data_IF_306985191724
#
_entry.id   IF_306985191724
#
_cell.length_a   1.000
_cell.length_b   1.000
_cell.length_c   1.000
_cell.angle_alpha   90.00
_cell.angle_beta   90.00
_cell.angle_gamma   90.00
#
_symmetry.space_group_name_H-M   'P 1'
#
loop_
_entity.id
_entity.type
_entity.pdbx_description
1 polymer ?
#
# COMPACT_ATOMS: atom_id res chain seq x y z
N UNK A 1 47.21 5.25 19.52
CA UNK A 1 46.95 6.88 19.32
C UNK A 1 46.10 7.06 18.17
N UNK A 2 45.08 7.46 18.33
CA UNK A 2 43.84 8.02 17.47
C UNK A 2 44.67 9.22 16.09
N UNK A 3 44.34 8.55 15.23
CA UNK A 3 44.87 9.42 14.03
C UNK A 3 43.37 10.39 13.93
N UNK A 4 44.10 11.89 14.26
CA UNK A 4 43.10 13.13 14.10
C UNK A 4 43.35 13.49 12.71
N UNK A 5 42.75 14.35 12.04
CA UNK A 5 42.99 15.38 11.00
C UNK A 5 42.29 16.57 11.25
N UNK A 6 43.16 17.63 10.91
CA UNK A 6 42.58 18.91 11.09
C UNK A 6 42.23 19.72 9.13
N UNK A 7 40.93 19.32 9.44
CA UNK A 7 40.63 19.36 8.13
C UNK A 7 40.23 21.17 7.94
N UNK A 8 40.39 21.86 6.70
CA UNK A 8 40.10 23.27 6.84
C UNK A 8 38.78 23.29 6.82
N UNK A 9 37.56 23.09 6.64
CA UNK A 9 36.38 23.01 5.76
C UNK A 9 35.55 22.06 7.68
N UNK A 10 36.03 21.04 7.37
CA UNK A 10 35.09 20.44 8.75
C UNK A 10 36.08 20.40 10.06
N UNK A 11 37.08 20.94 10.47
CA UNK A 11 37.96 21.13 11.54
C UNK A 11 38.41 19.78 12.06
N UNK A 12 38.32 19.38 13.22
CA UNK A 12 39.27 18.70 13.84
C UNK A 12 38.28 17.22 14.31
N UNK A 13 39.02 16.25 13.44
CA UNK A 13 38.10 15.29 13.50
C UNK A 13 39.15 14.13 13.85
N UNK A 14 38.45 13.25 14.44
CA UNK A 14 38.78 11.44 14.81
C UNK A 14 38.72 10.35 13.97
N UNK A 15 39.79 9.60 13.38
CA UNK A 15 39.21 8.93 12.92
C UNK A 15 38.82 7.05 13.70
N UNK A 16 37.52 6.82 13.35
CA UNK A 16 37.33 5.11 13.69
C UNK A 16 36.76 4.37 13.08
N UNK A 17 36.97 3.19 12.75
CA UNK A 17 35.79 2.19 11.68
C UNK A 17 36.05 2.69 10.78
N UNK A 18 37.01 3.35 9.80
CA UNK A 18 36.74 3.32 8.31
C UNK A 18 36.16 5.10 8.21
N UNK A 19 35.63 5.78 9.00
CA UNK A 19 35.38 7.07 8.81
C UNK A 19 36.40 8.11 9.89
N UNK A 20 36.16 9.77 9.55
CA UNK A 20 36.26 10.29 10.20
C UNK A 20 35.31 11.05 10.76
N UNK A 21 35.49 11.33 12.57
CA UNK A 21 34.37 11.95 12.91
C UNK A 21 34.21 12.78 13.99
N UNK A 22 33.48 13.28 13.79
CA UNK A 22 33.21 14.71 15.62
C UNK A 22 32.12 14.67 16.07
N UNK A 23 31.61 15.04 17.29
CA UNK A 23 30.68 16.10 17.57
C UNK A 23 30.21 17.00 16.98
N UNK A 24 28.60 17.45 16.13
CA UNK A 24 28.29 18.57 16.06
C UNK A 24 26.89 18.97 16.96
N UNK A 25 26.79 19.98 17.61
CA UNK A 25 26.29 21.03 18.40
C UNK A 25 25.19 21.88 17.78
N UNK A 26 24.32 20.29 17.35
CA UNK A 26 23.52 20.84 16.36
C UNK A 26 21.78 19.94 16.89
N UNK A 27 21.13 20.86 17.39
CA UNK A 27 19.90 20.62 17.91
C UNK A 27 18.77 20.41 17.12
N UNK A 28 18.28 19.23 16.65
CA UNK A 28 16.98 18.66 15.12
C UNK A 28 16.02 18.15 16.36
N UNK A 29 14.87 18.59 15.65
CA UNK A 29 13.72 18.25 16.00
C UNK A 29 13.56 18.95 18.16
N UNK A 30 13.61 19.53 18.03
CA UNK A 30 14.09 20.07 19.25
C UNK A 30 14.23 19.12 20.99
N UNK A 31 14.80 18.08 20.19
CA UNK A 31 15.78 17.08 20.79
C UNK A 31 17.26 17.81 21.32
N UNK A 32 17.53 17.84 22.65
CA UNK A 32 19.46 18.62 22.60
C UNK A 32 20.42 17.21 22.39
N UNK A 33 19.50 16.60 21.73
CA UNK A 33 21.23 15.43 21.03
C UNK A 33 21.87 16.35 20.74
N UNK A 34 23.25 15.57 20.58
CA UNK A 34 24.46 15.61 19.98
C UNK A 34 24.75 15.05 18.98
N UNK A 35 24.19 15.50 17.71
CA UNK A 35 24.45 14.71 16.56
C UNK A 35 25.94 14.85 16.24
N UNK A 36 26.49 13.43 15.53
CA UNK A 36 28.05 12.94 14.94
C UNK A 36 27.90 13.26 14.00
N UNK A 37 29.06 13.86 13.40
CA UNK A 37 29.86 14.01 11.92
C UNK A 37 30.19 12.30 11.56
N UNK A 38 29.68 11.99 11.05
CA UNK A 38 30.48 10.76 10.18
C UNK A 38 30.68 10.77 8.56
N UNK A 39 32.02 10.99 7.99
CA UNK A 39 32.71 11.09 6.96
C UNK A 39 33.43 9.81 6.74
N UNK A 40 32.96 9.08 5.42
CA UNK A 40 33.18 7.59 5.65
C UNK A 40 34.87 8.06 4.60
N UNK A 41 35.70 6.65 4.79
CA UNK A 41 36.92 7.27 4.33
C UNK A 41 37.01 5.23 4.04
N UNK A 42 36.46 4.20 3.77
CA UNK A 42 36.45 3.22 3.16
C UNK A 42 38.41 2.54 2.85
N UNK A 43 38.34 2.99 2.16
CA UNK A 43 39.45 3.37 1.22
C UNK A 43 40.64 4.07 2.28
N UNK A 44 40.81 4.54 3.25
CA UNK A 44 42.01 5.06 3.87
C UNK A 44 42.62 6.35 2.58
N UNK A 45 42.01 6.61 2.13
CA UNK A 45 41.97 8.53 0.93
C UNK A 45 42.02 9.39 1.43
N UNK A 46 41.39 9.29 2.92
CA UNK A 46 41.44 10.62 3.31
C UNK A 46 39.70 11.45 3.00
N UNK A 47 39.18 12.88 3.39
CA UNK A 47 38.40 13.69 3.14
C UNK A 47 38.42 14.11 1.83
N UNK A 48 37.60 13.74 0.84
CA UNK A 48 37.42 13.96 -0.32
C UNK A 48 36.77 15.96 -0.34
N UNK A 49 37.26 16.09 -1.77
CA UNK A 49 36.45 17.46 -2.30
C UNK A 49 34.84 17.58 -1.98
N UNK A 50 34.51 16.24 -2.86
CA UNK A 50 33.03 16.08 -2.89
C UNK A 50 32.08 16.05 -1.45
N UNK A 51 33.10 15.29 -0.54
CA UNK A 51 32.24 15.38 0.59
C UNK A 51 32.39 17.13 1.87
N UNK A 52 33.86 17.46 1.78
CA UNK A 52 33.90 19.08 1.55
C UNK A 52 32.80 19.63 0.89
N UNK A 53 32.31 19.41 0.14
CA UNK A 53 30.90 20.52 -0.52
C UNK A 53 29.47 19.87 -0.24
N UNK A 54 29.60 18.90 -0.15
CA UNK A 54 28.56 17.70 0.88
C UNK A 54 28.36 18.40 1.85
N UNK A 55 28.96 18.54 2.63
CA UNK A 55 29.29 19.13 3.84
C UNK A 55 29.11 20.38 4.21
N UNK A 56 29.66 21.21 3.39
CA UNK A 56 28.88 22.95 3.63
C UNK A 56 27.66 23.04 2.66
N UNK A 57 27.08 22.39 1.50
CA UNK A 57 25.51 22.49 1.16
C UNK A 57 24.86 21.83 2.72
N UNK A 58 24.87 20.91 3.40
CA UNK A 58 24.09 20.38 4.56
C UNK A 58 23.82 21.70 5.54
N UNK A 59 25.33 22.19 5.86
CA UNK A 59 25.23 23.70 6.79
C UNK A 59 24.46 24.31 6.31
N UNK A 60 24.48 24.95 4.79
CA UNK A 60 23.81 25.66 4.54
C UNK A 60 22.23 25.58 4.14
N UNK A 61 21.74 24.48 4.29
CA UNK A 61 20.29 24.12 3.95
C UNK A 61 19.74 23.69 5.57
N UNK A 62 20.40 23.32 6.38
CA UNK A 62 20.37 22.36 7.77
C UNK A 62 18.58 23.07 8.10
N UNK A 63 18.36 24.03 8.34
CA UNK A 63 17.17 24.56 8.73
C UNK A 63 15.89 24.39 7.39
N UNK A 64 16.33 24.34 6.55
CA UNK A 64 15.18 23.69 5.65
C UNK A 64 14.74 22.39 5.68
N UNK A 65 16.02 21.11 6.06
CA UNK A 65 15.96 20.14 6.57
C UNK A 65 15.19 20.13 7.56
N UNK A 66 15.17 20.31 8.85
CA UNK A 66 14.37 20.79 9.70
C UNK A 66 13.08 20.73 9.55
N UNK A 67 12.87 21.44 8.49
CA UNK A 67 11.36 21.57 8.39
C UNK A 67 10.71 20.98 7.15
N UNK A 68 11.51 20.12 6.33
CA UNK A 68 11.02 19.70 5.58
C UNK A 68 10.74 17.65 5.96
N UNK A 69 12.21 17.40 6.85
CA UNK A 69 12.25 15.95 7.07
C UNK A 69 11.06 15.30 7.66
N UNK A 70 10.65 16.21 8.65
CA UNK A 70 9.10 15.73 9.59
C UNK A 70 8.39 15.33 8.73
N UNK A 71 7.72 15.82 7.54
CA UNK A 71 6.55 14.90 6.94
C UNK A 71 6.79 14.07 6.37
N UNK A 72 8.41 13.55 5.82
CA UNK A 72 8.90 12.27 4.87
C UNK A 72 8.51 11.17 6.25
N UNK A 73 8.76 11.62 7.16
CA UNK A 73 9.12 10.83 7.73
C UNK A 73 7.67 9.80 8.84
N UNK A 74 6.94 11.25 8.33
CA UNK A 74 5.41 10.98 9.16
C UNK A 74 4.69 10.09 8.33
N UNK A 75 4.52 10.30 6.85
CA UNK A 75 4.17 9.82 5.38
C UNK A 75 5.07 8.24 5.53
N UNK A 76 6.31 8.19 5.72
CA UNK A 76 6.83 6.75 5.81
C UNK A 76 6.04 5.89 6.94
N UNK A 77 6.04 6.84 8.11
CA UNK A 77 5.32 5.81 9.26
C UNK A 77 4.09 5.45 8.70
N UNK A 78 3.29 6.29 8.42
CA UNK A 78 1.89 6.21 8.21
C UNK A 78 1.76 4.74 6.78
N UNK A 79 2.36 4.88 6.13
CA UNK A 79 2.62 3.94 4.91
C UNK A 79 3.13 2.32 5.15
N UNK A 80 4.39 2.27 6.66
CA UNK A 80 4.63 1.29 6.87
C UNK A 80 3.92 0.74 8.28
N UNK A 81 2.74 1.28 8.65
CA UNK A 81 2.12 0.89 10.05
C UNK A 81 1.90 -0.32 10.09
N UNK A 82 1.12 -0.80 9.34
CA UNK A 82 0.79 -2.08 9.43
C UNK A 82 2.15 -3.26 9.82
N UNK A 83 3.52 -3.22 9.39
CA UNK A 83 4.58 -3.57 9.65
C UNK A 83 5.12 -3.14 10.63
N UNK A 84 4.63 -2.38 10.94
CA UNK A 84 5.40 -1.53 12.47
C UNK A 84 4.31 -2.36 13.39
N UNK A 85 2.97 -2.20 13.28
CA UNK A 85 2.25 -2.73 14.69
C UNK A 85 2.38 -3.96 14.70
N UNK A 86 3.22 -4.91 14.05
CA UNK A 86 2.98 -6.60 13.99
C UNK A 86 4.56 -6.53 15.18
N UNK A 87 5.21 -5.51 15.32
CA UNK A 87 6.76 -6.20 15.42
C UNK A 87 6.79 -5.02 16.97
N UNK A 88 5.70 -3.93 17.12
CA UNK A 88 5.74 -3.35 18.26
C UNK A 88 4.72 -3.03 19.30
N UNK A 89 4.31 -3.22 20.39
CA UNK A 89 3.70 -3.45 21.38
C UNK A 89 3.28 -1.41 21.17
N UNK A 90 2.56 -1.16 20.46
CA UNK A 90 2.45 0.35 20.67
C UNK A 90 1.46 0.85 21.82
N UNK A 91 1.78 2.16 22.39
CA UNK A 91 1.26 3.14 23.10
C UNK A 91 0.08 4.18 22.74
N UNK A 92 -1.09 4.48 23.44
CA UNK A 92 -2.29 5.23 22.82
C UNK A 92 -1.46 6.85 22.22
N UNK A 93 -1.78 6.95 21.47
CA UNK A 93 -1.74 8.15 20.78
C UNK A 93 -0.52 7.97 19.20
N UNK A 94 0.30 7.22 19.58
CA UNK A 94 1.27 6.53 18.33
C UNK A 94 0.53 5.35 17.01
N UNK A 95 -1.17 5.57 17.07
CA UNK A 95 -1.47 4.30 16.32
C UNK A 95 -1.75 5.71 14.63
N UNK A 96 -1.76 5.18 13.70
CA UNK A 96 -1.13 5.90 11.93
C UNK A 96 -2.39 6.70 12.17
N UNK A 97 -3.55 6.94 13.08
CA UNK A 97 -4.22 7.89 12.35
C UNK A 97 -4.16 9.12 13.63
N UNK A 98 -3.66 9.16 14.45
CA UNK A 98 -3.31 9.99 16.06
C UNK A 98 -1.96 10.24 15.86
N UNK A 99 -1.11 9.74 15.06
CA UNK A 99 0.37 9.72 15.36
C UNK A 99 0.58 11.25 14.84
N UNK A 100 1.47 12.37 15.68
CA UNK A 100 1.53 13.96 15.03
C UNK A 100 3.37 13.89 15.12
N UNK A 101 3.69 14.83 14.36
CA UNK A 101 5.24 14.87 14.20
C UNK A 101 6.12 15.15 15.49
N UNK A 102 5.48 15.76 16.97
CA UNK A 102 5.75 15.65 17.72
C UNK A 102 6.13 14.81 18.53
N UNK A 103 5.04 13.48 18.22
CA UNK A 103 5.14 11.73 18.77
C UNK A 103 6.00 11.18 18.02
N UNK A 104 6.02 11.72 16.64
CA UNK A 104 6.79 10.43 15.84
C UNK A 104 8.45 10.62 16.42
N UNK A 105 8.74 12.25 16.56
CA UNK A 105 9.97 12.88 17.38
C UNK A 105 10.31 12.11 18.71
N UNK A 106 9.15 11.87 19.30
CA UNK A 106 9.13 11.11 20.78
C UNK A 106 9.75 9.65 20.41
N UNK A 107 9.46 9.31 19.32
CA UNK A 107 9.78 7.50 18.82
C UNK A 107 11.34 7.76 18.18
N UNK A 108 11.54 8.69 17.83
CA UNK A 108 12.81 8.43 17.29
C UNK A 108 14.52 9.41 17.28
N UNK A 109 15.26 8.62 17.20
CA UNK A 109 16.57 8.85 17.66
C UNK A 109 17.65 9.26 16.47
N UNK A 110 18.00 10.73 16.33
CA UNK A 110 19.14 11.11 15.27
C UNK A 110 20.25 10.63 16.03
N UNK A 111 21.26 9.99 15.10
CA UNK A 111 22.20 9.56 15.91
C UNK A 111 23.66 10.35 15.35
N UNK A 112 23.22 10.24 13.36
CA UNK A 112 24.50 10.61 12.81
C UNK A 112 24.37 11.64 11.40
N UNK A 113 24.93 12.37 11.42
CA UNK A 113 24.87 12.88 10.31
C UNK A 113 26.26 12.43 9.23
N UNK A 114 26.10 11.80 8.11
CA UNK A 114 26.22 11.04 7.05
C UNK A 114 26.97 11.64 5.96
N UNK A 115 28.29 11.33 5.67
CA UNK A 115 29.16 11.78 3.87
C UNK A 115 29.54 11.10 3.59
N UNK A 116 29.07 10.38 2.11
CA UNK A 116 29.47 8.62 1.97
C UNK A 116 30.69 9.47 0.83
N UNK A 117 30.92 8.73 0.32
CA UNK A 117 32.64 9.14 -0.42
C UNK A 117 31.70 9.66 -1.95
N UNK A 118 31.16 9.51 -2.24
CA UNK A 118 30.26 9.94 -3.41
C UNK A 118 29.50 11.57 -3.58
N UNK A 119 30.00 12.00 -2.37
CA UNK A 119 29.23 13.29 -1.45
C UNK A 119 27.94 13.26 -1.25
N UNK A 120 27.34 11.59 -1.01
CA UNK A 120 25.55 11.96 -0.89
C UNK A 120 25.81 12.23 0.97
N UNK A 121 24.67 12.80 1.31
CA UNK A 121 24.70 13.15 2.79
C UNK A 121 23.61 12.56 3.04
N UNK A 122 22.85 12.37 4.76
CA UNK A 122 21.72 12.37 5.44
C UNK A 122 22.02 12.09 6.54
N UNK A 123 20.59 11.55 7.39
CA UNK A 123 20.63 11.49 8.84
C UNK A 123 20.57 10.02 9.15
N UNK A 124 21.34 9.74 10.15
CA UNK A 124 21.09 8.04 10.79
C UNK A 124 20.02 8.39 11.51
N UNK A 125 18.71 7.70 11.28
CA UNK A 125 17.68 8.08 12.22
C UNK A 125 17.51 6.55 13.01
N UNK A 126 17.31 5.72 14.34
CA UNK A 126 16.73 5.38 14.77
C UNK A 126 15.38 5.16 15.72
N UNK A 127 14.61 4.36 15.01
CA UNK A 127 13.15 4.65 15.52
C UNK A 127 13.39 3.86 16.69
N UNK A 128 12.34 3.69 17.38
CA UNK A 128 12.10 2.67 18.62
C UNK A 128 11.35 1.72 18.21
N UNK A 129 10.54 1.62 16.68
CA UNK A 129 10.14 -0.04 15.91
C UNK A 129 11.02 -0.59 15.40
N UNK A 130 12.15 -0.08 15.20
CA UNK A 130 13.15 -1.05 14.02
C UNK A 130 14.43 -1.59 15.97
N UNK A 131 13.77 -2.96 16.20
CA UNK A 131 14.85 -3.22 17.60
C UNK A 131 16.31 -3.31 16.63
N UNK A 132 17.07 -3.68 15.44
CA UNK A 132 17.90 -4.03 14.70
C UNK A 132 18.52 -2.98 13.71
N UNK A 133 17.46 -2.36 13.17
CA UNK A 133 17.90 -1.47 11.73
C UNK A 133 17.54 -0.05 12.32
N UNK A 134 18.69 0.92 11.78
CA UNK A 134 18.35 2.59 11.43
C UNK A 134 17.92 3.04 10.38
N UNK A 135 17.21 3.58 10.15
CA UNK A 135 17.20 4.42 8.78
C UNK A 135 17.67 5.64 8.23
N UNK A 136 18.32 5.52 7.19
CA UNK A 136 19.25 6.78 6.36
C UNK A 136 17.91 7.48 5.81
N UNK A 137 18.16 8.93 6.31
CA UNK A 137 17.30 9.94 5.62
C UNK A 137 18.11 10.73 4.76
N UNK A 138 18.34 10.56 3.45
CA UNK A 138 18.86 11.21 2.60
C UNK A 138 18.85 12.27 2.41
N UNK A 139 19.54 13.42 2.22
CA UNK A 139 19.56 14.38 1.89
C UNK A 139 20.33 15.44 1.25
N UNK A 140 20.94 14.66 0.67
CA UNK A 140 21.94 15.23 -0.76
C UNK A 140 21.04 15.41 -1.83
N UNK A 141 19.73 15.12 -2.24
CA UNK A 141 18.97 15.24 -3.37
C UNK A 141 17.79 16.50 -2.87
N UNK A 142 17.15 16.54 -3.99
CA UNK A 142 16.13 17.75 -3.90
C UNK A 142 15.04 17.21 -3.01
N UNK A 143 15.30 16.43 -2.56
CA UNK A 143 13.58 15.97 -1.62
C UNK A 143 14.45 15.10 -0.58
N UNK A 144 13.87 14.88 0.81
CA UNK A 144 14.55 14.08 1.67
C UNK A 144 14.41 12.06 1.02
N UNK A 145 14.85 11.26 1.74
CA UNK A 145 14.66 10.36 1.09
C UNK A 145 15.10 9.07 2.27
N UNK A 146 13.86 8.44 2.39
CA UNK A 146 13.87 7.35 3.93
C UNK A 146 14.47 6.11 3.30
N UNK A 147 15.74 5.59 3.42
CA UNK A 147 16.37 4.13 3.13
C UNK A 147 16.87 3.75 4.47
N UNK A 148 16.71 2.65 4.18
CA UNK A 148 17.18 1.27 5.70
C UNK A 148 18.62 1.53 5.68
N UNK A 149 19.34 1.03 6.64
CA UNK A 149 20.88 0.65 6.78
C UNK A 149 21.20 0.09 5.73
N UNK A 150 20.79 -1.09 5.74
CA UNK A 150 20.88 -2.04 4.13
C UNK A 150 21.24 -1.18 3.07
N UNK A 151 19.70 -0.67 2.78
CA UNK A 151 20.03 0.06 1.49
C UNK A 151 20.92 1.07 1.21
N UNK A 152 21.40 1.92 2.80
CA UNK A 152 22.52 2.63 2.38
C UNK A 152 24.14 2.04 2.49
N UNK A 153 23.65 0.75 3.10
CA UNK A 153 25.52 0.18 2.79
C UNK A 153 25.68 0.15 1.58
N UNK A 154 24.39 -0.90 0.58
CA UNK A 154 24.17 -1.33 -0.70
C UNK A 154 23.91 0.21 -1.72
N UNK A 155 23.96 1.31 -0.89
CA UNK A 155 23.68 2.55 -1.90
C UNK A 155 24.26 2.09 -3.24
N UNK A 156 23.42 1.48 -4.07
CA UNK A 156 23.71 1.88 -5.84
C UNK A 156 22.58 3.07 -6.35
N UNK A 157 23.09 4.03 -6.43
CA UNK A 157 22.74 5.34 -7.58
C UNK A 157 22.47 4.58 -8.95
N UNK A 158 21.36 4.67 -9.57
CA UNK A 158 21.20 4.80 -10.82
C UNK A 158 20.59 5.82 -11.18
N UNK A 159 21.17 7.36 -11.57
CA UNK A 159 20.74 8.34 -12.65
C UNK A 159 20.56 8.22 -14.11
N UNK A 160 18.63 7.66 -13.89
CA UNK A 160 18.30 7.33 -15.50
C UNK A 160 17.93 8.19 -16.37
N UNK A 161 17.60 8.61 -17.15
CA UNK A 161 17.43 9.93 -17.58
C UNK A 161 15.87 10.11 -17.80
N UNK A 162 15.18 8.75 -17.95
CA UNK A 162 13.66 8.92 -18.07
C UNK A 162 13.32 9.04 -16.55
N UNK A 163 13.64 8.19 -15.59
CA UNK A 163 13.35 7.70 -14.15
C UNK A 163 13.71 8.37 -13.01
N UNK A 164 14.49 9.21 -13.38
CA UNK A 164 15.37 10.18 -12.36
C UNK A 164 16.62 9.11 -12.03
N UNK A 165 16.46 10.08 -10.54
CA UNK A 165 17.47 9.36 -9.76
C UNK A 165 17.11 7.94 -8.92
N UNK A 166 17.01 6.97 -8.72
CA UNK A 166 16.61 5.56 -8.46
C UNK A 166 18.00 5.01 -7.55
N UNK A 167 17.39 4.44 -6.19
CA UNK A 167 18.44 3.91 -5.00
C UNK A 167 17.90 2.16 -5.03
N UNK A 168 18.29 1.56 -4.75
CA UNK A 168 18.37 0.20 -4.86
C UNK A 168 18.71 -0.35 -3.32
N UNK A 169 17.63 -1.25 -2.97
CA UNK A 169 17.39 -1.84 -1.84
C UNK A 169 18.83 -2.99 -0.98
N UNK A 170 19.10 -3.47 -2.45
CA UNK A 170 20.09 -4.64 -2.09
C UNK A 170 19.29 -6.09 -2.16
N UNK A 171 17.86 -6.29 -2.28
CA UNK A 171 16.91 -7.69 -2.25
C UNK A 171 16.23 -7.38 -3.35
N UNK A 172 15.08 -6.32 -4.03
CA UNK A 172 14.61 -6.48 -4.38
C UNK A 172 13.55 -5.49 -5.52
N UNK A 173 14.11 -4.41 -5.36
CA UNK A 173 13.93 -3.40 -6.24
C UNK A 173 14.52 -2.36 -6.01
N UNK A 174 14.14 -1.31 -7.30
CA UNK A 174 15.22 -0.11 -7.34
C UNK A 174 13.41 0.94 -6.97
N UNK A 175 14.47 2.36 -5.88
CA UNK A 175 13.08 3.32 -5.24
C UNK A 175 12.92 4.69 -6.11
N UNK A 176 12.43 5.15 -6.19
CA UNK A 176 12.52 6.50 -6.56
C UNK A 176 11.17 7.50 -6.20
N UNK A 177 11.63 8.83 -5.76
CA UNK A 177 10.45 9.63 -5.95
C UNK A 177 9.97 10.44 -7.07
N UNK A 178 8.49 10.58 -7.14
CA UNK A 178 7.68 11.71 -8.08
C UNK A 178 7.37 12.78 -7.80
N UNK A 179 6.99 13.64 -7.32
CA UNK A 179 5.82 14.37 -6.98
C UNK A 179 5.01 14.29 -8.36
N UNK A 180 3.82 13.95 -8.13
CA UNK A 180 2.71 14.17 -8.43
C UNK A 180 1.17 15.08 -7.72
N UNK A 181 0.14 15.18 -8.63
CA UNK A 181 -0.71 16.16 -8.28
C UNK A 181 -2.12 15.19 -8.74
N UNK A 182 -2.58 14.32 -8.22
CA UNK A 182 -3.76 13.32 -8.84
C UNK A 182 -4.59 14.34 -8.07
N UNK A 183 -5.25 14.91 -6.64
CA UNK A 183 -6.14 15.53 -6.17
C UNK A 183 -6.03 16.93 -6.17
N UNK A 184 -5.40 17.73 -6.92
CA UNK A 184 -5.07 19.24 -6.55
C UNK A 184 -4.27 19.64 -5.71
N UNK A 185 -3.50 18.43 -4.55
CA UNK A 185 -2.74 19.01 -3.88
C UNK A 185 -1.21 18.11 -4.29
N UNK A 186 0.17 18.39 -4.03
CA UNK A 186 1.15 18.22 -3.97
C UNK A 186 1.21 16.47 -3.28
N UNK A 187 1.51 15.86 -3.95
CA UNK A 187 1.83 14.76 -3.21
C UNK A 187 2.89 13.30 -3.65
N UNK A 188 3.27 12.93 -2.89
CA UNK A 188 4.51 11.90 -3.26
C UNK A 188 3.99 10.59 -3.60
N UNK A 189 4.64 10.33 -5.13
CA UNK A 189 4.31 8.97 -5.71
C UNK A 189 5.70 8.26 -5.88
N UNK A 190 6.08 7.36 -4.76
CA UNK A 190 7.07 6.28 -4.81
C UNK A 190 7.24 5.33 -6.12
N UNK A 191 8.26 5.50 -6.47
CA UNK A 191 8.11 4.26 -8.30
C UNK A 191 9.22 3.41 -7.89
N UNK A 192 8.74 2.42 -8.13
CA UNK A 192 9.07 0.80 -7.19
C UNK A 192 9.43 0.20 -8.45
N UNK A 193 10.43 -0.02 -8.95
CA UNK A 193 11.21 -1.28 -9.72
C UNK A 193 11.80 -2.64 -9.50
N UNK A 194 11.05 -3.20 -10.08
CA UNK A 194 11.54 -5.05 -9.93
C UNK A 194 12.74 -4.96 -10.29
N UNK A 195 13.82 -5.66 -9.43
CA UNK A 195 15.37 -6.08 -9.95
C UNK A 195 16.24 -5.87 -9.00
N UNK A 196 17.83 -6.61 -9.10
CA UNK A 196 18.47 -6.71 -8.36
C UNK A 196 19.39 -5.21 -8.83
N UNK A 197 20.53 -4.73 -7.84
CA UNK A 197 21.48 -3.86 -8.00
C UNK A 197 22.21 -4.06 -8.84
N UNK A 198 22.36 -5.19 -9.44
CA UNK A 198 23.54 -5.88 -10.30
C UNK A 198 22.71 -5.32 -11.81
N UNK A 199 21.31 -5.78 -12.04
CA UNK A 199 20.74 -5.87 -13.38
C UNK A 199 20.09 -4.57 -13.66
N UNK A 200 20.37 -3.45 -13.24
CA UNK A 200 20.08 -2.29 -13.93
C UNK A 200 18.57 -2.28 -14.38
N UNK A 201 17.99 -1.22 -14.77
CA UNK A 201 16.43 -0.90 -15.14
C UNK A 201 16.66 -1.29 -16.70
N UNK A 202 15.33 -2.29 -17.11
CA UNK A 202 15.39 -3.06 -18.55
C UNK A 202 15.05 -1.95 -19.02
N UNK A 203 15.37 -1.67 -20.65
CA UNK A 203 14.58 -1.37 -21.27
C UNK A 203 12.79 -1.40 -21.80
N UNK A 204 12.27 -2.15 -21.03
CA UNK A 204 10.37 -2.84 -20.45
C UNK A 204 9.90 -1.46 -19.83
N UNK A 205 10.82 -1.28 -18.70
CA UNK A 205 10.68 -0.59 -17.59
C UNK A 205 10.68 0.67 -17.93
N UNK A 206 11.68 0.86 -19.13
CA UNK A 206 11.77 2.48 -19.02
C UNK A 206 10.78 2.77 -20.09
N UNK A 207 9.87 1.76 -21.04
CA UNK A 207 9.45 2.03 -21.90
C UNK A 207 8.18 2.04 -20.81
N UNK A 208 6.99 0.91 -20.16
CA UNK A 208 6.57 1.02 -19.08
C UNK A 208 6.22 2.69 -18.51
N UNK A 209 7.61 3.20 -18.20
CA UNK A 209 6.98 4.31 -17.59
C UNK A 209 6.94 5.39 -18.31
N UNK A 210 7.93 5.78 -19.38
CA UNK A 210 7.19 6.53 -20.41
C UNK A 210 5.26 6.30 -21.16
N UNK A 211 5.63 5.18 -21.02
CA UNK A 211 3.82 4.72 -21.00
C UNK A 211 2.95 5.45 -20.63
N UNK A 212 3.12 4.79 -19.42
CA UNK A 212 3.04 5.67 -17.91
C UNK A 212 2.42 7.16 -17.99
N UNK A 213 3.72 7.72 -18.20
CA UNK A 213 3.40 9.35 -18.03
C UNK A 213 2.57 9.95 -19.36
N UNK A 214 2.52 8.99 -20.36
CA UNK A 214 1.63 9.77 -21.22
C UNK A 214 0.01 9.49 -20.99
N UNK A 215 -0.18 8.89 -20.00
CA UNK A 215 -1.70 7.79 -19.64
C UNK A 215 -1.95 8.16 -18.28
N UNK A 216 -1.25 9.08 -17.29
CA UNK A 216 -1.40 8.86 -15.94
C UNK A 216 -2.79 9.60 -15.59
N UNK A 217 -2.90 10.38 -16.75
CA UNK A 217 -4.71 11.33 -16.14
C UNK A 217 -5.66 10.16 -16.63
N UNK A 218 -5.31 9.73 -17.99
CA UNK A 218 -6.37 8.95 -18.50
C UNK A 218 -6.65 7.49 -17.30
N UNK A 219 -5.56 6.88 -16.79
CA UNK A 219 -5.51 6.06 -15.71
C UNK A 219 -6.64 6.28 -14.14
N UNK A 220 -5.85 7.77 -14.48
CA UNK A 220 -6.53 8.40 -12.68
C UNK A 220 -8.30 8.62 -13.50
N UNK A 221 -8.39 9.01 -14.53
CA UNK A 221 -9.92 9.35 -15.48
C UNK A 221 -10.90 7.95 -14.67
N UNK A 222 -9.89 6.73 -15.27
CA UNK A 222 -10.59 5.62 -15.34
C UNK A 222 -10.62 4.87 -13.88
N UNK A 223 -10.31 4.98 -13.11
CA UNK A 223 -10.32 4.84 -11.52
C UNK A 223 -11.04 5.76 -10.50
N UNK A 224 -10.82 7.25 -11.18
CA UNK A 224 -12.25 7.46 -10.32
C UNK A 224 -13.94 7.34 -11.00
N UNK A 225 -13.82 7.31 -12.63
CA UNK A 225 -14.76 6.63 -12.82
C UNK A 225 -15.35 4.90 -12.12
N UNK A 226 -14.28 4.28 -12.33
CA UNK A 226 -14.61 2.59 -11.69
C UNK A 226 -15.26 3.35 -10.06
N UNK A 227 -14.39 3.83 -9.11
CA UNK A 227 -14.99 4.34 -7.47
C UNK A 227 -16.36 5.05 -7.41
N UNK A 228 -16.46 5.76 -8.80
CA UNK A 228 -17.38 6.42 -8.56
C UNK A 228 -19.15 5.97 -8.66
N UNK A 229 -18.66 4.93 -9.87
CA UNK A 229 -19.36 4.12 -10.26
C UNK A 229 -20.00 2.69 -9.32
N UNK A 230 -19.06 2.82 -8.46
CA UNK A 230 -19.15 1.48 -7.11
C UNK A 230 -19.89 2.55 -6.10
N UNK A 231 -20.03 3.73 -6.04
CA UNK A 231 -20.39 4.62 -4.80
C UNK A 231 -22.19 5.06 -5.27
N UNK A 232 -22.13 5.29 -6.57
CA UNK A 232 -23.06 5.99 -6.90
C UNK A 232 -24.46 5.00 -7.88
N UNK A 233 -23.94 3.27 -7.89
CA UNK A 233 -24.44 2.67 -8.43
C UNK A 233 -25.22 2.95 -10.08
N UNK A 234 -24.74 4.46 -10.38
CA UNK A 234 -25.29 4.75 -11.89
C UNK A 234 -24.35 5.54 -12.77
N UNK A 235 -23.93 4.71 -13.65
CA UNK A 235 -22.94 4.85 -14.79
C UNK A 235 -23.46 6.12 -15.63
N UNK A 236 -24.48 6.30 -15.96
CA UNK A 236 -25.20 7.30 -16.64
C UNK A 236 -24.58 8.85 -15.59
N UNK A 237 -25.26 8.82 -14.25
CA UNK A 237 -25.05 9.66 -13.26
C UNK A 237 -23.62 10.38 -13.29
N UNK A 238 -22.84 9.17 -12.81
CA UNK A 238 -21.22 9.46 -13.40
C UNK A 238 -20.65 10.22 -14.90
N UNK A 239 -21.53 9.71 -15.12
CA UNK A 239 -20.83 10.30 -16.78
C UNK A 239 -21.15 11.39 -16.83
N UNK A 240 -22.33 12.08 -16.04
CA UNK A 240 -23.05 13.27 -16.30
C UNK A 240 -21.99 13.87 -15.10
N UNK A 241 -21.63 13.38 -13.88
CA UNK A 241 -20.59 13.95 -12.92
C UNK A 241 -19.10 14.39 -13.35
N UNK A 242 -18.42 13.54 -14.28
CA UNK A 242 -17.32 13.50 -14.83
C UNK A 242 -17.48 14.61 -15.90
N UNK A 243 -18.35 15.12 -16.49
CA UNK A 243 -18.04 15.73 -17.67
C UNK A 243 -18.65 17.40 -17.28
N UNK A 244 -19.00 17.38 -15.75
CA UNK A 244 -19.40 18.81 -15.53
C UNK A 244 -17.82 19.49 -14.88
N UNK A 245 -18.12 20.45 -15.36
CA UNK A 245 -17.11 21.75 -15.00
C UNK A 245 -16.51 21.50 -13.37
N UNK A 246 -17.04 20.58 -12.82
CA UNK A 246 -16.58 20.37 -11.43
C UNK A 246 -15.77 19.27 -11.40
N UNK A 247 -14.53 18.97 -10.91
CA UNK A 247 -13.87 18.25 -10.61
C UNK A 247 -14.38 17.59 -9.00
N UNK A 248 -15.23 16.69 -9.56
CA UNK A 248 -15.51 15.15 -8.72
C UNK A 248 -14.15 14.44 -8.25
N UNK A 249 -13.86 14.36 -7.14
CA UNK A 249 -12.45 13.49 -6.64
C UNK A 249 -13.17 12.49 -6.09
N UNK A 250 -13.10 11.20 -6.03
CA UNK A 250 -13.25 10.16 -4.65
C UNK A 250 -11.61 10.17 -4.45
N UNK A 251 -11.54 10.98 -3.41
CA UNK A 251 -10.48 10.58 -2.78
C UNK A 251 -10.51 9.71 -1.43
N UNK A 252 -10.89 8.49 -2.31
CA UNK A 252 -11.00 7.08 -1.38
C UNK A 252 -9.80 6.49 -1.34
N UNK A 253 -9.39 6.16 -2.71
CA UNK A 253 -8.23 5.32 -3.39
C UNK A 253 -7.01 6.37 -3.65
N UNK A 254 -6.43 6.63 -2.84
CA UNK A 254 -4.77 7.40 -3.06
C UNK A 254 -3.72 6.85 -3.58
N UNK A 255 -3.23 6.89 -4.79
CA UNK A 255 -2.03 5.90 -5.52
C UNK A 255 -0.79 6.82 -4.21
N UNK A 256 -0.12 5.73 -3.88
CA UNK A 256 1.28 5.71 -3.22
C UNK A 256 2.36 5.25 -3.91
N UNK A 257 2.56 3.97 -4.30
CA UNK A 257 3.41 3.58 -5.31
C UNK A 257 3.10 3.48 -6.79
N UNK A 258 3.79 3.70 -7.48
CA UNK A 258 4.29 2.79 -9.07
C UNK A 258 4.91 2.27 -8.89
N UNK A 259 4.44 0.98 -9.36
CA UNK A 259 5.40 -0.43 -9.30
C UNK A 259 5.43 -0.79 -10.88
N UNK A 260 7.18 -1.04 -11.14
CA UNK A 260 7.07 -2.14 -12.42
C UNK A 260 8.08 -3.07 -12.27
N UNK A 261 7.56 -4.11 -12.84
CA UNK A 261 8.29 -5.36 -13.33
C UNK A 261 8.94 -5.34 -14.04
N UNK A 262 10.19 -6.60 -14.47
CA UNK A 262 11.13 -6.46 -15.15
C UNK A 262 10.82 -6.75 -16.75
N UNK A 263 9.30 -7.47 -16.41
CA UNK A 263 8.39 -7.15 -18.31
C UNK A 263 8.22 -6.16 -18.60
N UNK A 264 7.93 -5.31 -17.71
CA UNK A 264 7.09 -3.83 -17.86
C UNK A 264 5.71 -3.75 -17.89
N UNK A 265 4.99 -4.69 -17.13
CA UNK A 265 4.08 -4.40 -16.32
C UNK A 265 3.92 -3.61 -15.24
N UNK A 266 2.71 -2.97 -14.96
CA UNK A 266 3.26 -1.82 -14.44
C UNK A 266 1.48 -1.49 -13.35
N UNK A 267 1.64 -1.18 -12.16
CA UNK A 267 0.06 -0.56 -11.74
C UNK A 267 0.76 0.37 -10.53
N UNK A 268 -0.40 0.74 -10.02
CA UNK A 268 -0.76 1.71 -8.72
C UNK A 268 -0.77 0.54 -7.57
N UNK A 269 0.45 1.19 -6.18
CA UNK A 269 -0.58 0.38 -4.80
C UNK A 269 -1.08 2.13 -4.43
N UNK A 270 -2.43 1.68 -4.19
CA UNK A 270 -3.33 2.66 -3.64
C UNK A 270 -3.23 2.44 -2.65
N UNK A 271 -3.46 3.44 -1.38
CA UNK A 271 -4.07 3.61 0.09
C UNK A 271 -5.60 3.81 -0.31
N UNK A 272 -6.53 2.82 0.91
CA UNK A 272 -7.79 2.43 0.33
C UNK A 272 -8.47 3.33 1.81
N UNK A 273 -9.07 4.35 1.44
CA UNK A 273 -9.69 5.14 2.97
C UNK A 273 -10.71 4.17 3.69
N UNK A 274 -11.45 3.55 3.18
CA UNK A 274 -12.72 3.23 3.31
C UNK A 274 -12.02 1.30 3.85
N UNK A 275 -11.32 0.69 3.61
CA UNK A 275 -10.55 -0.36 4.39
C UNK A 275 -9.57 -0.13 5.05
N UNK A 276 -9.06 1.28 5.09
CA UNK A 276 -7.40 1.45 5.56
C UNK A 276 -6.46 0.70 5.54
N UNK A 277 -6.51 0.07 3.82
CA UNK A 277 -5.41 -1.07 3.31
C UNK A 277 -4.84 -0.84 2.02
N UNK A 278 -4.07 -1.34 1.51
CA UNK A 278 -3.15 -1.21 0.44
C UNK A 278 -4.05 -2.31 -0.99
N UNK A 279 -4.30 -1.26 -1.54
CA UNK A 279 -4.98 -2.41 -2.81
C UNK A 279 -4.40 -1.68 -3.95
N UNK A 280 -3.74 -2.88 -5.05
CA UNK A 280 -3.31 -2.53 -6.18
C UNK A 280 -4.26 -2.21 -7.49
N UNK A 281 -4.09 -1.60 -8.28
CA UNK A 281 -4.76 -1.43 -9.57
C UNK A 281 -3.77 -1.97 -10.82
N UNK A 282 -3.68 -2.81 -11.17
CA UNK A 282 -3.05 -2.99 -12.66
C UNK A 282 -3.41 -2.13 -14.14
N UNK A 283 -2.33 -1.38 -14.26
CA UNK A 283 -2.61 -0.16 -15.35
C UNK A 283 -2.13 -0.92 -16.58
N UNK A 284 -1.09 -2.05 -16.62
CA UNK A 284 -0.46 -2.33 -18.25
C UNK A 284 -1.54 -3.24 -19.01
N UNK A 285 -2.81 -3.66 -18.24
CA UNK A 285 -3.95 -4.28 -18.93
C UNK A 285 -4.87 -3.40 -19.70
N UNK A 286 -5.52 -3.70 -20.65
CA UNK A 286 -6.96 -2.90 -20.94
C UNK A 286 -8.20 -2.89 -20.61
N UNK A 287 -8.55 -3.74 -19.29
CA UNK A 287 -9.21 -3.91 -18.10
C UNK A 287 -8.36 -3.69 -17.23
N UNK A 288 -8.49 -2.43 -16.36
CA UNK A 288 -8.03 -2.21 -14.57
C UNK A 288 -8.25 -3.04 -14.19
N UNK A 289 -7.97 -3.48 -13.33
CA UNK A 289 -8.29 -4.92 -12.30
C UNK A 289 -7.83 -4.56 -10.93
N UNK A 290 -8.74 -4.64 -9.59
CA UNK A 290 -7.90 -4.19 -8.20
C UNK A 290 -7.33 -6.31 -8.05
N UNK A 291 -6.45 -5.66 -7.20
CA UNK A 291 -5.61 -6.67 -6.57
C UNK A 291 -4.81 -6.60 -5.50
N UNK A 292 -4.32 -7.70 -4.69
CA UNK A 292 -3.58 -6.81 -3.42
C UNK A 292 -1.91 -6.71 -3.70
N UNK A 293 -1.28 -5.59 -3.31
CA UNK A 293 0.09 -5.47 -3.22
C UNK A 293 1.34 -6.78 -3.81
N UNK A 294 0.88 -7.55 -3.09
CA UNK A 294 1.74 -9.27 -3.61
C UNK A 294 1.30 -9.11 -4.68
N UNK A 295 0.11 -10.06 -5.06
CA UNK A 295 -0.29 -9.94 -6.99
C UNK A 295 -0.09 -9.47 -7.64
N UNK A 296 0.07 -7.85 -7.12
CA UNK A 296 1.01 -6.75 -8.58
C UNK A 296 2.67 -7.31 -8.40
N UNK A 297 3.26 -7.26 -7.10
CA UNK A 297 4.45 -7.65 -7.16
C UNK A 297 5.39 -8.75 -7.76
N UNK A 298 4.05 -9.92 -7.51
CA UNK A 298 4.19 -11.39 -8.35
C UNK A 298 3.84 -11.02 -9.76
N UNK A 299 2.83 -10.47 -10.40
CA UNK A 299 2.72 -9.95 -11.41
C UNK A 299 3.40 -10.57 -12.57
N UNK A 300 4.55 -10.91 -12.52
CA UNK A 300 5.77 -11.47 -13.16
C UNK A 300 5.86 -12.73 -13.32
N UNK A 301 5.37 -13.87 -12.23
CA UNK A 301 5.62 -15.39 -12.08
C UNK A 301 4.58 -15.61 -11.87
N UNK A 302 3.15 -15.33 -11.52
CA UNK A 302 2.17 -15.16 -11.43
C UNK A 302 1.23 -16.16 -12.76
N UNK A 303 0.52 -17.38 -12.68
CA UNK A 303 -0.32 -17.68 -13.42
C UNK A 303 -1.20 -16.59 -13.86
N UNK A 304 -1.89 -16.35 -15.19
CA UNK A 304 -2.86 -15.37 -15.35
C UNK A 304 -3.23 -15.32 -16.69
N UNK A 305 -4.86 -14.83 -16.40
CA UNK A 305 -6.07 -15.48 -17.92
C UNK A 305 -5.92 -13.11 -18.29
N UNK A 306 -6.46 -13.35 -19.19
CA UNK A 306 -7.19 -11.79 -19.46
C UNK A 306 -8.73 -12.41 -20.22
N UNK A 307 -9.64 -12.00 -19.38
CA UNK A 307 -10.88 -12.49 -19.27
C UNK A 307 -11.74 -10.77 -20.02
N UNK A 308 -12.30 -11.22 -20.73
CA UNK A 308 -13.23 -9.71 -21.39
C UNK A 308 -14.89 -10.21 -20.77
N UNK A 309 -14.98 -10.32 -19.72
CA UNK A 309 -15.94 -10.07 -18.71
C UNK A 309 -15.10 -9.57 -17.33
N UNK A 310 -14.02 -10.69 -16.54
CA UNK A 310 -13.62 -10.52 -15.55
C UNK A 310 -12.13 -9.52 -15.46
N UNK A 311 -11.43 -9.23 -16.77
CA UNK A 311 -10.51 -8.34 -16.66
C UNK A 311 -9.25 -9.49 -16.75
N UNK A 312 -8.11 -8.93 -16.01
CA UNK A 312 -7.33 -9.23 -15.68
C UNK A 312 -7.68 -10.59 -13.91
N UNK A 313 -7.05 -11.56 -14.28
CA UNK A 313 -7.59 -12.74 -13.23
C UNK A 313 -5.77 -13.35 -13.22
N UNK A 314 -5.97 -14.08 -11.60
CA UNK A 314 -4.58 -14.63 -11.05
C UNK A 314 -5.24 -15.83 -10.91
N UNK A 315 -4.29 -17.01 -10.96
CA UNK A 315 -4.50 -18.30 -10.19
C UNK A 315 -4.58 -18.29 -8.91
N UNK A 316 -5.56 -18.82 -8.42
CA UNK A 316 -5.22 -19.30 -7.02
C UNK A 316 -5.59 -20.99 -6.88
N UNK A 317 -4.90 -21.74 -6.82
CA UNK A 317 -5.09 -22.67 -6.96
C UNK A 317 -5.88 -23.84 -8.37
N UNK A 318 -7.12 -23.95 -7.85
CA UNK A 318 -7.91 -24.49 -9.14
C UNK A 318 -8.93 -22.98 -9.48
N UNK A 319 -8.85 -22.13 -8.91
CA UNK A 319 -9.82 -20.74 -9.16
C UNK A 319 -8.75 -19.58 -9.74
N UNK A 320 -9.54 -19.02 -10.61
CA UNK A 320 -9.25 -17.80 -11.48
C UNK A 320 -9.85 -16.42 -10.18
N UNK A 321 -8.98 -15.57 -9.29
CA UNK A 321 -9.14 -14.43 -8.23
C UNK A 321 -8.47 -12.93 -9.26
N UNK A 322 -9.61 -12.05 -8.64
CA UNK A 322 -9.59 -10.58 -8.85
C UNK A 322 -10.25 -9.94 -7.40
N UNK A 323 -10.23 -8.77 -7.61
CA UNK A 323 -11.03 -7.93 -6.20
C UNK A 323 -11.72 -7.09 -7.16
N UNK A 324 -12.98 -6.95 -6.44
CA UNK A 324 -13.87 -6.09 -6.89
C UNK A 324 -14.01 -4.83 -5.77
N UNK A 325 -14.31 -3.59 -6.28
CA UNK A 325 -15.46 -2.68 -5.07
C UNK A 325 -16.34 -2.39 -5.76
N UNK A 326 -17.11 -2.00 -4.39
CA UNK A 326 -18.89 -2.08 -4.73
C UNK A 326 -18.80 -1.28 -3.02
N UNK A 327 -20.40 -0.55 -3.36
CA UNK A 327 -20.78 0.26 -2.27
C UNK A 327 -21.58 -1.13 -1.24
N UNK A 328 -21.40 -1.05 -0.07
CA UNK A 328 -22.53 -1.93 0.84
C UNK A 328 -22.49 -1.23 2.15
N UNK A 329 -23.90 -1.16 2.24
CA UNK A 329 -24.15 -0.18 3.72
C UNK A 329 -23.70 1.47 3.85
N UNK A 330 -23.97 1.88 2.56
CA UNK A 330 -23.16 3.36 2.27
C UNK A 330 -22.03 3.37 2.36
N UNK A 331 -21.05 2.58 1.90
CA UNK A 331 -19.78 2.49 2.66
C UNK A 331 -18.83 1.86 1.15
N UNK A 332 -17.78 2.00 0.85
CA UNK A 332 -17.19 1.16 -0.13
C UNK A 332 -16.71 -0.06 0.91
N UNK A 333 -16.34 -0.90 -0.03
CA UNK A 333 -15.70 -2.13 0.56
C UNK A 333 -15.33 -3.13 -0.91
N UNK A 334 -13.96 -3.74 -0.50
CA UNK A 334 -13.30 -4.51 -1.48
C UNK A 334 -13.60 -6.01 -1.09
N UNK A 335 -13.75 -6.82 -2.33
CA UNK A 335 -14.28 -8.33 -2.06
C UNK A 335 -13.49 -9.12 -3.36
N UNK A 336 -12.62 -10.09 -3.11
CA UNK A 336 -12.14 -10.99 -3.39
C UNK A 336 -13.49 -11.32 -4.84
N UNK A 337 -13.37 -11.95 -5.92
CA UNK A 337 -13.90 -12.32 -6.76
C UNK A 337 -13.40 -13.30 -7.35
N UNK A 338 -13.71 -14.70 -7.31
CA UNK A 338 -13.07 -16.25 -7.82
C UNK A 338 -14.07 -16.88 -8.53
N UNK A 339 -13.44 -17.41 -9.57
CA UNK A 339 -14.04 -18.58 -10.39
C UNK A 339 -13.22 -19.92 -10.75
N UNK A 340 -14.08 -20.71 -10.32
CA UNK A 340 -13.51 -22.17 -9.87
C UNK A 340 -13.41 -22.45 -11.19
N UNK A 341 -12.70 -22.79 -11.84
CA UNK A 341 -12.58 -23.88 -13.24
C UNK A 341 -12.24 -25.21 -13.01
N UNK A 342 -11.93 -25.83 -11.53
CA UNK A 342 -11.43 -26.61 -11.81
C UNK A 342 -10.48 -26.86 -12.04
N UNK A 343 -10.16 -28.58 -13.11
CA UNK A 343 -8.44 -28.69 -13.75
C UNK A 343 -8.56 -27.83 -15.29
N UNK A 344 -10.06 -27.29 -15.42
CA UNK A 344 -10.05 -27.06 -16.75
C UNK A 344 -9.55 -25.63 -17.72
N UNK A 345 -8.90 -24.75 -16.56
CA UNK A 345 -7.91 -23.79 -16.24
C UNK A 345 -9.18 -22.92 -17.37
N UNK A 346 -9.95 -22.73 -18.23
CA UNK A 346 -10.96 -22.24 -19.15
C UNK A 346 -12.24 -21.07 -18.04
N UNK A 347 -12.61 -20.05 -18.41
CA UNK A 347 -13.75 -19.63 -17.44
C UNK A 347 -14.65 -19.78 -19.07
N UNK A 348 -15.91 -20.45 -18.38
CA UNK A 348 -16.85 -20.86 -19.12
C UNK A 348 -17.84 -19.69 -19.89
N UNK A 349 -18.30 -19.68 -21.23
CA UNK A 349 -19.40 -18.27 -21.13
C UNK A 349 -20.63 -18.49 -20.06
N UNK A 350 -21.13 -19.49 -19.33
CA UNK A 350 -22.01 -19.46 -18.18
C UNK A 350 -21.88 -18.79 -16.98
N UNK A 351 -19.99 -18.86 -16.55
CA UNK A 351 -19.42 -18.66 -15.48
C UNK A 351 -19.77 -16.85 -15.97
N UNK A 352 -19.75 -16.56 -17.05
CA UNK A 352 -19.74 -14.85 -17.46
C UNK A 352 -21.07 -14.58 -17.48
N UNK A 353 -21.84 -15.24 -18.17
CA UNK A 353 -23.48 -15.01 -17.37
C UNK A 353 -23.70 -14.82 -16.06
N UNK A 354 -23.46 -15.44 -15.28
CA UNK A 354 -23.70 -15.13 -14.01
C UNK A 354 -23.12 -14.28 -13.03
N UNK A 355 -21.60 -13.91 -13.82
CA UNK A 355 -21.15 -12.88 -12.91
C UNK A 355 -21.82 -11.59 -13.53
N UNK A 356 -22.13 -11.37 -14.86
CA UNK A 356 -22.55 -10.23 -15.57
C UNK A 356 -24.38 -10.03 -14.73
N UNK A 357 -24.59 -10.77 -14.84
CA UNK A 357 -26.22 -11.51 -13.82
C UNK A 357 -25.91 -10.53 -12.37
N UNK A 358 -25.01 -11.12 -11.66
CA UNK A 358 -24.96 -10.63 -10.62
C UNK A 358 -24.68 -9.39 -10.65
N UNK A 359 -23.84 -9.06 -11.39
CA UNK A 359 -23.55 -7.26 -11.77
C UNK A 359 -24.63 -6.63 -11.76
N UNK A 360 -25.64 -6.88 -12.47
CA UNK A 360 -26.92 -6.03 -13.18
C UNK A 360 -28.26 -5.97 -11.81
N UNK A 361 -28.00 -7.01 -10.82
CA UNK A 361 -29.29 -7.61 -9.92
C UNK A 361 -27.65 -7.33 -8.45
N UNK A 362 -27.27 -6.40 -8.65
CA UNK A 362 -26.34 -6.86 -7.19
C UNK A 362 -26.93 -6.44 -5.88
N UNK A 363 -28.38 -5.34 -6.24
CA UNK A 363 -29.05 -4.71 -5.12
C UNK A 363 -29.80 -5.48 -5.17
N UNK A 364 -30.68 -6.53 -5.75
CA UNK A 364 -31.88 -7.53 -5.45
C UNK A 364 -31.05 -8.52 -5.04
N UNK A 365 -29.84 -9.21 -5.03
CA UNK A 365 -28.87 -10.21 -4.76
C UNK A 365 -28.87 -9.48 -2.71
N UNK A 366 -28.28 -8.38 -3.46
CA UNK A 366 -27.67 -7.66 -1.59
C UNK A 366 -29.24 -8.16 -0.92
N UNK A 367 -30.19 -7.36 -1.09
CA UNK A 367 -31.62 -7.47 -0.25
C UNK A 367 -32.37 -8.98 -0.10
N UNK A 368 -32.05 -9.81 -1.19
CA UNK A 368 -31.96 -11.16 -1.19
C UNK A 368 -31.54 -12.11 0.83
N UNK A 369 -30.12 -11.42 0.44
CA UNK A 369 -28.96 -12.35 0.97
C UNK A 369 -29.44 -11.63 2.92
N UNK A 370 -29.91 -10.07 2.88
CA UNK A 370 -30.13 -9.52 4.57
C UNK A 370 -31.38 -10.43 5.09
N UNK A 371 -32.09 -10.75 3.76
CA UNK A 371 -33.81 -11.30 4.12
C UNK A 371 -33.19 -12.63 4.49
N UNK A 372 -32.56 -13.82 4.14
CA UNK A 372 -32.40 -14.86 4.78
C UNK A 372 -31.41 -14.60 5.82
N UNK A 373 -30.25 -13.89 6.00
CA UNK A 373 -29.44 -13.67 7.16
C UNK A 373 -30.64 -13.67 8.08
N UNK A 374 -31.16 -12.60 7.78
CA UNK A 374 -32.12 -11.92 9.23
C UNK A 374 -32.78 -13.56 9.80
N UNK A 375 -33.64 -14.12 9.04
CA UNK A 375 -34.52 -15.41 9.06
C UNK A 375 -33.27 -16.34 9.27
N UNK A 376 -32.40 -16.67 9.36
CA UNK A 376 -31.27 -17.43 9.44
C UNK A 376 -30.89 -17.30 11.41
N UNK A 377 -30.27 -15.95 11.28
CA UNK A 377 -30.20 -15.17 12.94
C UNK A 377 -31.89 -15.35 14.04
N UNK A 378 -32.63 -14.97 13.03
CA UNK A 378 -34.24 -15.20 14.27
C UNK A 378 -34.11 -16.83 14.58
N UNK A 379 -34.02 -17.70 13.46
CA UNK A 379 -34.35 -19.01 13.84
C UNK A 379 -32.79 -19.88 14.89
N UNK A 380 -32.00 -19.02 14.99
CA UNK A 380 -30.48 -19.52 15.56
C UNK A 380 -30.70 -18.89 16.52
N UNK A 381 -31.29 -18.02 17.08
CA UNK A 381 -31.55 -16.95 18.00
C UNK A 381 -30.72 -17.16 19.23
N UNK A 382 -31.04 -18.05 19.62
CA UNK A 382 -30.94 -18.68 20.82
C UNK A 382 -29.04 -18.87 20.87
N UNK A 383 -28.76 -19.86 19.95
CA UNK A 383 -27.22 -19.65 19.92
C UNK A 383 -26.58 -18.51 19.52
N UNK A 384 -27.02 -17.27 18.91
CA UNK A 384 -26.10 -16.29 18.92
C UNK A 384 -25.96 -14.83 19.38
N UNK A 385 -27.06 -15.25 20.49
CA UNK A 385 -27.43 -14.15 21.09
C UNK A 385 -26.58 -13.14 21.86
N UNK A 386 -25.24 -14.22 22.73
CA UNK A 386 -24.18 -13.73 23.32
C UNK A 386 -22.95 -13.03 22.50
N UNK A 387 -23.12 -13.22 21.35
CA UNK A 387 -22.55 -12.27 19.98
C UNK A 387 -22.97 -11.40 19.50
N UNK A 388 -24.34 -11.46 19.41
CA UNK A 388 -24.89 -9.87 19.03
C UNK A 388 -24.62 -8.94 19.94
N UNK A 389 -24.42 -9.21 20.72
CA UNK A 389 -24.24 -7.90 21.84
C UNK A 389 -25.54 -7.55 22.56
N UNK A 390 -26.40 -8.30 22.04
CA UNK A 390 -28.04 -7.73 22.74
C UNK A 390 -28.08 -7.99 24.05
N UNK A 391 -28.54 -6.72 24.48
CA UNK A 391 -28.49 -6.94 26.01
C UNK A 391 -29.35 -8.24 26.53
N UNK A 392 -29.31 -8.57 27.79
CA UNK A 392 -30.19 -9.90 27.83
C UNK A 392 -31.55 -9.74 28.49
N UNK A 393 -32.21 -8.71 28.31
CA UNK A 393 -33.70 -7.91 28.49
C UNK A 393 -34.76 -7.94 26.65
N UNK A 394 -33.52 -7.94 26.21
CA UNK A 394 -34.27 -7.94 24.41
C UNK A 394 -34.59 -9.70 24.40
N UNK A 395 -35.48 -9.70 23.86
CA UNK A 395 -36.19 -10.90 22.93
C UNK A 395 -36.25 -10.59 21.55
N UNK A 396 -36.07 -11.95 20.76
CA UNK A 396 -35.81 -12.04 19.36
C UNK A 396 -36.91 -11.49 18.62
N UNK A 397 -38.01 -10.69 19.10
CA UNK A 397 -38.61 -9.51 18.63
C UNK A 397 -37.90 -8.37 18.19
N UNK A 398 -36.76 -8.03 19.01
CA UNK A 398 -36.18 -6.92 18.91
C UNK A 398 -34.65 -6.74 18.37
N UNK A 399 -34.45 -7.66 17.29
CA UNK A 399 -33.64 -8.20 16.41
C UNK A 399 -34.05 -7.58 15.13
N UNK A 400 -33.54 -6.13 14.60
CA UNK A 400 -33.93 -5.53 13.51
C UNK A 400 -33.38 -5.84 12.20
N UNK A 401 -33.82 -5.82 11.02
CA UNK A 401 -32.59 -6.15 10.08
C UNK A 401 -31.50 -5.41 10.03
N UNK A 402 -31.47 -4.01 10.60
CA UNK A 402 -30.20 -3.18 10.64
C UNK A 402 -29.34 -3.69 11.44
N UNK A 403 -29.31 -4.53 12.63
CA UNK A 403 -28.45 -4.72 13.98
C UNK A 403 -27.86 -6.25 13.09
N UNK A 404 -28.59 -7.36 12.05
CA UNK A 404 -28.32 -8.59 11.79
C UNK A 404 -27.37 -7.82 10.64
N UNK A 405 -27.43 -6.55 9.68
CA UNK A 405 -26.68 -6.18 8.79
C UNK A 405 -25.53 -5.61 8.79
N UNK A 406 -25.44 -4.77 10.23
CA UNK A 406 -23.94 -4.30 10.92
C UNK A 406 -22.88 -5.79 11.34
N UNK A 407 -23.44 -6.54 11.05
CA UNK A 407 -22.57 -7.48 10.92
C UNK A 407 -22.05 -8.43 10.13
N UNK A 408 -22.58 -8.18 9.17
CA UNK A 408 -21.93 -8.87 7.50
C UNK A 408 -21.26 -8.19 6.97
N UNK A 409 -19.55 -9.09 7.08
CA UNK A 409 -18.83 -8.44 6.31
C UNK A 409 -18.66 -9.09 5.05
N UNK A 410 -18.64 -8.59 3.50
CA UNK A 410 -18.75 -9.42 2.16
C UNK A 410 -17.45 -9.67 1.99
N UNK A 411 -17.35 -11.09 2.35
CA UNK A 411 -15.54 -11.47 2.36
C UNK A 411 -14.97 -11.89 0.88
N UNK A 412 -15.85 -12.63 0.29
CA UNK A 412 -15.87 -13.49 -0.82
C UNK A 412 -16.75 -14.05 -1.70
N UNK A 413 -16.95 -13.70 -2.46
CA UNK A 413 -17.64 -13.85 -3.84
C UNK A 413 -17.20 -15.35 -4.63
N UNK A 414 -17.95 -16.82 -5.08
CA UNK A 414 -17.36 -17.78 -5.61
C UNK A 414 -18.47 -18.13 -6.81
N UNK A 415 -17.74 -18.33 -8.06
CA UNK A 415 -18.41 -18.60 -9.08
C UNK A 415 -18.26 -19.82 -9.65
N UNK A 416 -19.12 -21.10 -8.99
CA UNK A 416 -18.76 -22.13 -9.49
C UNK A 416 -18.38 -22.89 -10.34
N UNK A 417 -17.80 -24.05 -10.63
CA UNK A 417 -17.67 -24.69 -12.08
C UNK A 417 -18.92 -25.18 -12.96
N UNK A 418 -20.03 -25.62 -11.82
CA UNK A 418 -21.52 -25.90 -12.27
C UNK A 418 -22.14 -24.49 -12.50
N UNK A 419 -21.68 -23.48 -12.84
CA UNK A 419 -22.80 -22.41 -12.76
C UNK A 419 -23.68 -21.82 -10.79
N UNK A 420 -23.40 -22.30 -10.03
CA UNK A 420 -23.80 -21.82 -8.91
C UNK A 420 -22.61 -20.27 -8.39
N UNK A 421 -23.91 -19.53 -7.97
CA UNK A 421 -22.94 -18.49 -7.58
C UNK A 421 -23.17 -19.09 -5.91
N UNK A 422 -21.98 -18.59 -5.41
CA UNK A 422 -21.71 -18.76 -4.11
C UNK A 422 -20.94 -17.49 -3.15
N UNK A 423 -21.48 -16.87 -2.11
CA UNK A 423 -21.04 -15.80 -0.89
C UNK A 423 -20.87 -16.63 0.38
N UNK A 424 -19.23 -16.22 0.37
CA UNK A 424 -19.00 -16.53 1.69
C UNK A 424 -18.85 -15.08 2.43
N UNK A 425 -19.03 -14.82 3.75
CA UNK A 425 -18.62 -14.11 4.67
C UNK A 425 -18.61 -14.56 6.37
N UNK A 426 -17.46 -13.92 6.87
CA UNK A 426 -17.70 -13.94 8.37
C UNK A 426 -18.38 -13.86 9.14
N UNK A 427 -18.38 -15.06 10.07
CA UNK A 427 -19.41 -14.66 10.78
C UNK A 427 -18.52 -13.90 12.26
N UNK A 428 -19.32 -13.12 13.31
CA UNK A 428 -18.45 -12.48 14.20
C UNK A 428 -17.84 -13.90 15.26
N UNK A 429 -17.91 -14.62 14.95
CA UNK A 429 -17.41 -16.63 15.44
C UNK A 429 -16.19 -16.73 14.29
N UNK A 430 -14.85 -16.46 14.94
CA UNK A 430 -14.02 -16.54 14.15
C UNK A 430 -14.23 -18.22 13.55
N UNK A 431 -15.23 -19.17 14.15
CA UNK A 431 -15.29 -20.65 14.17
C UNK A 431 -15.99 -20.97 12.56
N UNK A 432 -16.89 -20.05 12.36
CA UNK A 432 -17.89 -20.57 11.97
C UNK A 432 -18.79 -19.41 10.35
N UNK A 433 -17.89 -19.20 9.38
CA UNK A 433 -18.19 -18.43 8.41
C UNK A 433 -19.67 -18.87 7.36
N UNK A 434 -20.45 -18.05 7.09
CA UNK A 434 -21.83 -18.64 6.90
C UNK A 434 -21.86 -18.70 5.02
N UNK A 435 -22.04 -19.26 3.91
CA UNK A 435 -22.15 -19.42 3.10
C UNK A 435 -23.80 -19.48 2.12
N UNK A 436 -24.11 -18.62 1.59
CA UNK A 436 -24.86 -18.90 0.34
C UNK A 436 -24.66 -19.25 -0.95
N UNK A 437 -25.73 -19.66 -1.09
CA UNK A 437 -25.50 -19.84 -2.87
C UNK A 437 -26.93 -19.79 -3.69
N UNK A 438 -26.68 -19.64 -4.85
CA UNK A 438 -27.81 -19.05 -5.72
C UNK A 438 -28.35 -20.72 -6.14
N UNK A 439 -29.30 -21.26 -6.00
CA UNK A 439 -29.73 -22.46 -6.72
C UNK A 439 -31.24 -22.34 -7.31
N UNK A 440 -31.01 -22.12 -8.85
CA UNK A 440 -32.66 -21.60 -9.14
C UNK A 440 -33.52 -20.81 -8.92
N UNK A 441 -32.43 -19.37 -8.61
CA UNK A 441 -32.99 -17.85 -8.35
C UNK A 441 -33.28 -17.68 -6.83
N UNK A 442 -32.98 -18.41 -6.13
CA UNK A 442 -33.15 -18.39 -4.54
C UNK A 442 -32.11 -18.28 -4.11
N UNK A 443 -32.21 -17.98 -2.60
CA UNK A 443 -30.51 -17.93 -1.93
C UNK A 443 -31.00 -19.08 -1.18
N UNK A 444 -30.08 -20.29 -1.19
CA UNK A 444 -29.69 -21.33 0.14
C UNK A 444 -28.74 -20.79 0.86
N UNK A 445 -29.06 -20.76 2.07
CA UNK A 445 -27.74 -20.84 3.17
C UNK A 445 -27.35 -22.23 3.14
N UNK A 446 -25.91 -22.50 3.44
CA UNK A 446 -25.73 -23.73 3.25
C UNK A 446 -24.86 -24.42 4.25
N UNK A 447 -24.82 -23.48 5.32
CA UNK A 447 -24.34 -23.80 6.94
C UNK A 447 -22.84 -23.70 6.99
N UNK A 448 -22.46 -24.03 8.31
CA UNK A 448 -21.45 -23.31 8.75
C UNK A 448 -20.00 -23.99 8.46
N UNK A 449 -18.91 -22.67 8.25
CA UNK A 449 -17.25 -23.29 7.86
C UNK A 449 -16.38 -23.33 8.60
N UNK A 450 -16.74 -25.11 9.15
CA UNK A 450 -15.82 -25.43 9.59
C UNK A 450 -14.32 -26.02 8.63
N UNK A 451 -14.92 -26.05 7.22
CA UNK A 451 -14.41 -26.78 5.94
C UNK A 451 -13.74 -25.79 4.71
N UNK A 452 -13.87 -24.63 5.16
CA UNK A 452 -13.41 -23.61 3.98
C UNK A 452 -12.04 -22.99 4.39
N UNK A 453 -11.73 -23.03 5.56
CA UNK A 453 -9.96 -22.77 5.73
C UNK A 453 -9.64 -22.89 5.09
N UNK A 454 -8.94 -22.59 3.69
CA UNK A 454 -7.69 -23.41 3.28
C UNK A 454 -6.94 -21.87 2.47
#
# INVERSE_FOLDING_TARGET
>A
MGNFSNDKELGQLEYKKNCWRKSLEISLFGTEDVLKLLVQDDNQEGILDVQRKAYNTYMDNVETYKKTVPNYMLDYYKLHFEEIEKVVDLKEGYFKDDITENVLFDMISVWYLFICRDGSFGWIVAPCWEDEDCFAVLLSEQEPRIITERELRHLHKLNDPTLGLLVHDGEKAWKGLEQNSFFGAPENLEIELEGSADEGITPAQQKAYSDYLQKKESYFADMNKKLLTAYLRDEKLVDTMLKSEHKVVVATALPKVLFIDRKGNYGWICYTSWDKSYLALHLSAEIHSWMTANELRGYSSAEKIYDKVFGTMFREFTTWRKFDVYRFQGELQTSPVSVDTGDQKEITEQQRAIYLNYLSHFSDYIEQLKTELLDYYIHYYDSFKDYLEIPEHMDKEHITRDKVINILSFDHLLIKEDGRLAWCGESPTEENGVAFEWINDKVEMIVPMSSFRY
#
